data_IF_342577605044
#
_entry.id   IF_342577605044
#
_cell.length_a   1.000
_cell.length_b   1.000
_cell.length_c   1.000
_cell.angle_alpha   90.00
_cell.angle_beta   90.00
_cell.angle_gamma   90.00
#
_symmetry.space_group_name_H-M   'P 1'
#
loop_
_entity.id
_entity.type
_entity.pdbx_description
1 polymer ?
#
# COMPACT_ATOMS: atom_id res chain seq x y z
N UNK A 1 -6.87 22.51 -10.82
CA UNK A 1 -5.76 21.82 -9.65
C UNK A 1 -6.13 20.68 -9.44
N UNK A 2 -4.64 19.79 -9.72
CA UNK A 2 -4.37 18.55 -9.24
C UNK A 2 -4.99 18.21 -7.67
N UNK A 3 -5.66 17.68 -6.54
CA UNK A 3 -5.92 17.13 -5.86
C UNK A 3 -4.13 16.77 -5.35
N UNK A 4 -3.22 16.81 -4.72
CA UNK A 4 -2.46 16.56 -4.21
C UNK A 4 -2.49 15.76 -2.72
N UNK A 5 -2.51 14.44 -2.76
CA UNK A 5 -3.00 13.71 -1.47
C UNK A 5 -1.59 13.59 -0.74
N UNK A 6 -1.85 13.87 0.78
CA UNK A 6 -0.57 13.85 1.36
C UNK A 6 -0.12 11.93 1.38
N UNK A 7 -0.50 11.36 1.43
CA UNK A 7 -0.33 9.97 1.25
C UNK A 7 -1.22 9.16 0.69
N UNK A 8 -0.42 8.36 -0.41
CA UNK A 8 -0.80 7.35 -1.61
C UNK A 8 -0.09 6.32 -0.92
N UNK A 9 -1.52 4.44 -1.27
CA UNK A 9 -1.14 3.45 -0.59
C UNK A 9 -0.72 3.11 -2.22
N UNK A 10 -0.48 1.69 -2.08
CA UNK A 10 -0.20 0.92 -3.15
C UNK A 10 0.12 -0.67 -2.93
N UNK A 11 -0.53 -1.66 -3.72
CA UNK A 11 -0.52 -2.80 -3.04
C UNK A 11 0.65 -3.10 -4.22
N UNK A 12 1.61 -3.94 -3.63
CA UNK A 12 2.52 -5.11 -4.77
C UNK A 12 3.11 -6.52 -4.35
N UNK A 13 3.73 -7.14 -5.32
CA UNK A 13 4.36 -8.75 -4.99
C UNK A 13 3.42 -9.36 -5.30
N UNK A 14 3.27 -10.45 -4.81
CA UNK A 14 3.06 -12.03 -5.36
C UNK A 14 1.19 -12.11 -5.09
N UNK A 15 1.12 -11.57 -4.32
CA UNK A 15 -0.16 -11.36 -3.58
C UNK A 15 -1.59 -10.96 -4.72
N UNK A 16 -0.84 -9.35 -5.36
CA UNK A 16 -1.52 -8.33 -5.70
C UNK A 16 -1.63 -9.12 -7.67
N UNK A 17 -0.40 -9.51 -7.66
CA UNK A 17 -0.10 -9.95 -9.76
C UNK A 17 -0.12 -11.31 -9.87
N UNK A 18 -0.51 -12.36 -8.95
CA UNK A 18 -0.78 -13.77 -9.11
C UNK A 18 -1.98 -14.11 -8.79
N UNK A 19 -2.14 -15.26 -9.67
CA UNK A 19 -3.06 -16.48 -9.72
C UNK A 19 -2.74 -17.45 -8.56
N UNK A 20 -2.01 -17.27 -8.11
CA UNK A 20 -1.70 -17.94 -6.75
C UNK A 20 -2.17 -17.87 -5.29
N UNK A 21 -2.31 -18.56 -4.40
CA UNK A 21 -2.85 -18.68 -2.63
C UNK A 21 -1.28 -18.01 -2.38
N UNK A 22 -1.28 -16.68 -2.70
CA UNK A 22 -0.14 -16.02 -1.62
C UNK A 22 -0.81 -15.23 -0.59
N UNK A 23 -0.02 -15.17 0.66
CA UNK A 23 -0.51 -14.95 1.93
C UNK A 23 0.26 -13.56 2.31
N UNK A 24 1.45 -13.38 1.85
CA UNK A 24 2.24 -12.27 1.92
C UNK A 24 1.93 -11.09 1.39
N UNK A 25 1.70 -10.13 2.08
CA UNK A 25 0.52 -8.65 1.40
C UNK A 25 1.83 -7.53 1.29
N UNK A 26 2.71 -7.48 0.97
CA UNK A 26 3.21 -6.40 -0.17
C UNK A 26 2.52 -4.63 -0.01
N UNK A 27 2.87 -3.90 0.87
CA UNK A 27 2.42 -2.58 0.75
C UNK A 27 3.19 -1.43 0.65
N UNK A 28 2.92 -0.09 -0.11
CA UNK A 28 3.89 0.97 -0.34
C UNK A 28 2.86 2.00 0.09
N UNK A 29 3.96 2.47 1.31
CA UNK A 29 3.08 3.95 1.38
C UNK A 29 3.68 4.84 0.72
N UNK A 30 3.40 6.07 -0.04
CA UNK A 30 4.15 7.00 -0.47
C UNK A 30 3.90 8.41 0.33
N UNK A 31 4.49 9.24 0.68
CA UNK A 31 4.16 10.31 1.71
C UNK A 31 4.57 11.52 0.27
N UNK A 32 4.06 12.66 1.32
CA UNK A 32 4.31 13.91 0.23
C UNK A 32 5.82 14.95 0.43
N UNK A 33 6.09 14.72 1.44
CA UNK A 33 7.51 15.11 1.60
C UNK A 33 8.33 14.71 2.92
N UNK A 34 9.44 15.10 2.60
CA UNK A 34 10.70 14.29 4.11
C UNK A 34 10.50 15.34 5.40
N UNK A 35 9.23 15.94 5.46
CA UNK A 35 9.14 16.83 6.31
C UNK A 35 8.52 15.76 7.54
N UNK A 36 8.66 16.04 9.21
CA UNK A 36 8.01 15.74 9.99
C UNK A 36 7.14 14.70 9.90
N UNK A 37 5.85 15.77 9.55
CA UNK A 37 4.68 15.42 9.76
C UNK A 37 4.06 14.15 8.82
N UNK A 38 4.06 14.48 7.72
CA UNK A 38 4.24 13.52 6.49
C UNK A 38 4.77 12.29 7.38
N UNK A 39 5.87 12.21 7.47
CA UNK A 39 6.70 11.08 7.79
C UNK A 39 6.11 10.12 9.25
N UNK A 40 5.73 11.24 10.23
CA UNK A 40 5.35 10.82 11.10
C UNK A 40 3.89 10.45 10.94
N UNK A 41 2.98 10.33 10.36
CA UNK A 41 1.32 10.11 9.70
C UNK A 41 1.94 8.64 8.52
N UNK A 42 2.86 8.50 8.05
CA UNK A 42 3.37 7.32 7.52
C UNK A 42 4.06 6.18 7.84
N UNK A 43 4.40 6.86 9.19
CA UNK A 43 5.03 5.99 10.46
C UNK A 43 3.95 5.14 11.42
N UNK A 44 3.16 6.31 11.54
CA UNK A 44 1.75 6.16 12.26
C UNK A 44 0.95 4.72 11.12
N UNK A 45 0.54 5.10 9.95
CA UNK A 45 -0.33 4.38 9.55
C UNK A 45 0.07 3.24 8.86
N UNK A 46 1.50 2.74 8.79
CA UNK A 46 2.51 1.72 8.90
C UNK A 46 1.75 0.72 9.97
N UNK A 47 2.31 1.38 11.36
CA UNK A 47 1.70 0.67 12.46
C UNK A 47 0.58 0.41 12.32
N UNK A 48 -0.78 1.02 12.69
CA UNK A 48 -1.83 0.45 12.05
C UNK A 48 -2.46 -0.81 11.09
N UNK A 49 -1.40 -0.56 9.50
CA UNK A 49 -1.61 -1.53 9.01
C UNK A 49 -1.40 -3.14 9.11
N UNK A 50 -0.01 -3.15 9.80
CA UNK A 50 0.88 -4.36 10.55
C UNK A 50 -0.08 -4.87 11.49
N UNK A 51 -1.16 -3.99 12.42
CA UNK A 51 -1.59 -4.37 13.68
C UNK A 51 -3.24 -5.06 13.01
N UNK A 52 -3.58 -4.79 12.22
CA UNK A 52 -4.74 -4.96 10.97
C UNK A 52 -4.89 -6.04 10.08
N UNK A 53 -3.99 -5.91 9.12
CA UNK A 53 -3.53 -6.48 8.16
C UNK A 53 -2.25 -8.04 8.20
N UNK A 54 -2.91 -8.58 9.20
CA UNK A 54 -1.98 -10.47 8.89
C UNK A 54 -1.19 -10.33 7.89
N UNK A 55 -0.32 -10.91 7.93
CA UNK A 55 1.21 -10.88 7.11
C UNK A 55 1.53 -9.58 5.67
N UNK A 56 1.26 -8.57 6.42
CA UNK A 56 1.67 -7.65 5.73
C UNK A 56 2.61 -6.60 5.91
N UNK A 57 4.27 -7.07 4.82
CA UNK A 57 4.98 -5.73 4.94
C UNK A 57 4.87 -4.56 4.20
N UNK A 58 5.23 -3.22 5.15
CA UNK A 58 4.85 -2.35 4.61
C UNK A 58 6.42 -1.25 4.16
N UNK A 59 6.37 -1.34 3.06
CA UNK A 59 7.38 -0.05 2.55
C UNK A 59 6.58 1.47 2.95
N UNK A 60 7.65 2.40 3.32
CA UNK A 60 7.42 3.51 3.43
C UNK A 60 8.34 4.54 1.95
N UNK A 61 7.79 5.28 1.28
CA UNK A 61 8.42 6.15 0.53
C UNK A 61 8.55 7.83 0.43
N UNK A 62 9.51 8.31 0.19
CA UNK A 62 8.62 10.27 0.07
C UNK A 62 8.29 9.91 -1.33
N UNK A 63 7.81 11.12 -1.76
CA UNK A 63 7.64 10.83 -3.04
C UNK A 63 8.66 11.22 -4.08
N UNK A 64 9.46 12.34 -3.68
CA UNK A 64 10.89 12.13 -3.94
C UNK A 64 11.15 10.82 -4.15
N UNK A 65 11.65 10.19 -3.28
CA UNK A 65 12.49 8.52 -3.30
C UNK A 65 11.95 7.85 -4.37
N UNK A 66 10.13 7.49 -4.25
CA UNK A 66 9.75 6.83 -5.26
C UNK A 66 10.46 7.45 -6.74
N UNK A 67 10.32 8.72 -7.32
CA UNK A 67 10.38 8.74 -8.42
C UNK A 67 11.61 8.86 -8.84
N UNK A 68 12.98 8.75 -7.78
CA UNK A 68 13.95 8.28 -7.93
C UNK A 68 14.50 6.72 -8.29
N UNK A 69 13.23 6.01 -7.46
CA UNK A 69 13.69 4.33 -7.68
C UNK A 69 12.79 3.99 -8.55
N UNK A 70 11.70 4.77 -9.26
CA UNK A 70 10.89 4.10 -10.03
C UNK A 70 10.31 3.24 -9.43
N UNK A 71 9.69 3.11 -8.29
CA UNK A 71 9.27 1.76 -7.62
C UNK A 71 8.30 1.40 -7.90
N UNK A 72 7.16 2.31 -7.99
CA UNK A 72 5.74 1.96 -8.33
C UNK A 72 5.77 1.16 -9.62
N UNK A 73 6.31 1.68 -10.69
CA UNK A 73 6.51 1.31 -12.15
C UNK A 73 6.91 -0.14 -12.35
N UNK A 74 8.61 -0.52 -11.32
CA UNK A 74 9.10 -1.17 -11.75
C UNK A 74 8.70 -2.29 -10.88
N UNK A 75 7.80 -2.40 -9.87
CA UNK A 75 7.47 -3.69 -9.11
C UNK A 75 5.92 -4.10 -9.41
N UNK A 76 5.74 -2.62 -10.09
CA UNK A 76 3.71 -2.75 -10.52
C UNK A 76 2.96 -2.62 -9.45
N UNK A 77 2.72 -1.29 -9.53
CA UNK A 77 2.01 -1.28 -7.79
C UNK A 77 0.55 -0.64 -8.28
N UNK A 78 -0.25 -1.42 -7.72
CA UNK A 78 -1.53 -0.62 -7.70
C UNK A 78 -1.87 0.02 -7.04
N UNK A 79 -2.17 0.76 -7.21
CA UNK A 79 -3.08 2.07 -6.11
C UNK A 79 -4.15 1.32 -5.75
N UNK A 80 -3.90 1.14 -3.99
CA UNK A 80 -5.43 1.11 -3.36
C UNK A 80 -6.65 2.19 -3.06
N UNK A 81 -5.71 3.23 -2.36
CA UNK A 81 -6.24 4.06 -1.70
C UNK A 81 -5.24 5.83 -2.08
N UNK A 82 -5.96 6.47 -1.98
CA UNK A 82 -5.30 8.24 -2.18
C UNK A 82 -5.54 9.05 -0.75
N UNK A 83 -5.81 8.67 0.59
CA UNK A 83 -6.14 8.63 1.78
C UNK A 83 -5.49 8.12 3.03
N UNK A 84 -5.30 8.72 4.43
CA UNK A 84 -4.92 7.57 5.18
C UNK A 84 -5.87 7.00 5.71
N UNK A 85 -6.75 6.38 5.07
CA UNK A 85 -8.41 5.91 5.75
C UNK A 85 -7.93 3.97 5.88
N UNK A 86 -7.96 3.63 6.84
CA UNK A 86 -7.12 2.17 7.26
C UNK A 86 -8.45 1.34 7.34
N UNK A 87 -9.90 1.70 7.12
CA UNK A 87 -10.44 1.13 7.12
C UNK A 87 -11.02 0.73 5.58
N UNK A 88 -10.57 1.60 4.55
CA UNK A 88 -10.62 1.94 3.14
C UNK A 88 -9.90 0.81 2.77
N UNK A 89 -8.50 0.67 3.19
CA UNK A 89 -7.11 0.20 2.84
C UNK A 89 -7.22 -1.45 3.09
N UNK A 90 -8.04 -1.90 4.26
CA UNK A 90 -8.19 -3.05 4.79
C UNK A 90 -9.29 -3.32 3.84
N UNK A 91 -10.31 -3.02 3.53
CA UNK A 91 -11.38 -3.55 2.85
C UNK A 91 -11.20 -3.81 1.41
N UNK A 92 -9.99 -2.62 0.53
CA UNK A 92 -9.63 -2.86 -0.79
C UNK A 92 -8.91 -3.96 -0.95
N UNK A 93 -7.89 -3.86 0.33
CA UNK A 93 -6.80 -5.41 0.54
C UNK A 93 -7.81 -6.94 0.57
N UNK A 94 -8.82 -6.75 1.05
CA UNK A 94 -9.14 -7.95 0.93
C UNK A 94 -10.21 -8.54 -0.14
N UNK A 95 -10.70 -7.76 -0.56
CA UNK A 95 -11.38 -7.20 -2.07
C UNK A 95 -10.52 -8.03 -2.97
N UNK A 96 -9.22 -7.61 -2.60
CA UNK A 96 -8.16 -8.18 -4.27
C UNK A 96 -8.12 -9.86 -3.96
N UNK A 97 -8.15 -10.48 -2.57
CA UNK A 97 -7.95 -11.88 -2.13
C UNK A 97 -9.40 -12.62 -2.61
N UNK A 98 -10.71 -12.13 -2.70
CA UNK A 98 -11.56 -12.80 -2.92
C UNK A 98 -11.81 -12.86 -4.68
N UNK A 99 -11.39 -11.73 -4.99
CA UNK A 99 -11.58 -11.70 -6.81
C UNK A 99 -10.35 -12.42 -7.16
N UNK A 100 -9.27 -12.67 -7.09
CA UNK A 100 -7.82 -13.37 -7.74
C UNK A 100 -7.86 -14.73 -6.99
N UNK A 101 -7.95 -15.35 -5.73
CA UNK A 101 -7.31 -16.05 -5.22
C UNK A 101 -8.76 -17.64 -4.91
N UNK A 102 -10.26 -17.35 -5.20
CA UNK A 102 -11.00 -17.93 -5.17
C UNK A 102 -11.12 -18.14 -3.55
N UNK A 103 -12.56 -17.77 -3.29
CA UNK A 103 -13.28 -18.70 -2.35
C UNK A 103 -12.29 -19.93 -2.09
N UNK A 104 -11.24 -20.46 -0.95
CA UNK A 104 -11.13 -21.99 -1.12
C UNK A 104 -12.15 -22.22 -0.23
N UNK A 105 -13.02 -22.60 -0.75
CA UNK A 105 -14.27 -23.69 -0.42
C UNK A 105 -13.62 -25.00 0.33
#
# INVERSE_FOLDING_TARGET
MALIFETQIYGFGSYFYSSGSYQDIDILVVHSSTDRTPCLMAISLKKSIVEQIEKSDVSILSKSAELDFDFIKKSKGILLYEESDLKKITNKVNSHRKKYQGDAL
#
